data_IF_236204250136
#
_entry.id   IF_236204250136
#
_cell.length_a   1.000
_cell.length_b   1.000
_cell.length_c   1.000
_cell.angle_alpha   90.00
_cell.angle_beta   90.00
_cell.angle_gamma   90.00
#
_symmetry.space_group_name_H-M   'P 1'
#
loop_
_entity.id
_entity.type
_entity.pdbx_description
1 polymer ?
#
# COMPACT_ATOMS: atom_id res chain seq x y z
N UNK A 1 6.01 5.39 22.49
CA UNK A 1 6.08 6.52 21.46
C UNK A 1 4.87 7.23 20.49
N UNK A 2 4.58 8.38 20.08
CA UNK A 2 3.58 9.23 20.12
C UNK A 2 2.64 8.51 18.95
N UNK A 3 1.61 8.05 18.84
CA UNK A 3 0.70 7.13 17.78
C UNK A 3 0.16 8.20 17.50
N UNK A 4 0.38 9.83 17.62
CA UNK A 4 -0.85 10.79 16.84
C UNK A 4 -1.08 10.43 15.10
N UNK A 5 0.27 10.21 14.67
CA UNK A 5 0.30 9.92 13.15
C UNK A 5 -1.16 8.89 13.11
N UNK A 6 -1.16 7.91 13.93
CA UNK A 6 -1.52 6.54 13.59
C UNK A 6 -3.22 7.02 13.61
N UNK A 7 -3.65 7.91 14.55
CA UNK A 7 -4.72 8.21 14.58
C UNK A 7 -5.57 9.22 13.50
N UNK A 8 -4.42 10.09 12.86
CA UNK A 8 -4.71 11.08 11.65
C UNK A 8 -5.40 9.81 10.97
N UNK A 9 -4.02 8.84 10.60
CA UNK A 9 -4.86 8.10 9.48
C UNK A 9 -5.63 7.25 9.24
N UNK A 10 -6.12 6.93 10.62
CA UNK A 10 -7.54 6.43 10.82
C UNK A 10 -8.40 7.42 10.06
N UNK A 11 -8.16 8.47 11.02
CA UNK A 11 -9.59 9.51 10.27
C UNK A 11 -9.69 9.97 8.73
N UNK A 12 -8.62 9.85 8.39
CA UNK A 12 -8.39 9.65 6.59
C UNK A 12 -9.20 8.51 6.01
N UNK A 13 -8.66 7.40 6.87
CA UNK A 13 -9.23 6.16 6.29
C UNK A 13 -11.15 6.04 6.18
N UNK A 14 -11.39 6.75 7.77
CA UNK A 14 -12.94 6.51 7.70
C UNK A 14 -13.55 7.68 7.01
N UNK A 15 -12.83 9.16 6.95
CA UNK A 15 -13.62 10.18 6.01
C UNK A 15 -13.39 10.48 4.65
N UNK A 16 -11.67 10.14 4.02
CA UNK A 16 -11.97 10.36 2.96
C UNK A 16 -10.66 9.26 2.50
N UNK A 17 -10.72 8.40 1.94
CA UNK A 17 -9.39 7.38 2.05
C UNK A 17 -8.57 7.19 1.09
N UNK A 18 -8.86 7.79 -0.16
CA UNK A 18 -8.48 7.89 -1.69
C UNK A 18 -7.66 8.82 -1.79
N UNK A 19 -8.06 9.91 -0.80
CA UNK A 19 -7.99 11.55 -1.11
C UNK A 19 -6.63 11.32 0.10
N UNK A 20 -6.53 10.52 1.08
CA UNK A 20 -5.36 9.99 2.42
C UNK A 20 -4.63 9.79 1.43
N UNK A 21 -4.21 8.96 0.57
CA UNK A 21 -3.82 7.83 0.00
C UNK A 21 -2.75 8.75 -1.37
N UNK A 22 -3.53 9.56 -1.98
CA UNK A 22 -3.38 10.48 -3.13
C UNK A 22 -3.75 11.70 -3.06
N UNK A 23 -2.90 13.09 -2.24
CA UNK A 23 -3.37 14.12 -2.12
C UNK A 23 -4.03 14.90 -3.28
N UNK A 24 -5.02 14.42 -3.94
CA UNK A 24 -5.61 15.31 -5.42
C UNK A 24 -6.85 15.77 -4.90
N UNK A 25 -7.80 16.61 -5.42
CA UNK A 25 -9.00 17.01 -5.40
C UNK A 25 -10.12 16.00 -6.00
N UNK A 26 -9.57 15.26 -6.86
CA UNK A 26 -10.40 14.24 -7.68
C UNK A 26 -11.13 13.27 -6.66
N UNK A 27 -9.89 12.51 -6.15
CA UNK A 27 -9.92 11.40 -5.34
C UNK A 27 -10.64 11.53 -3.48
N UNK A 28 -11.32 13.12 -3.28
CA UNK A 28 -12.34 13.18 -2.20
C UNK A 28 -13.26 12.52 -2.88
N UNK A 29 -14.27 12.09 -1.40
CA UNK A 29 -15.11 11.06 -1.20
C UNK A 29 -16.49 11.87 -1.88
N UNK A 30 -16.49 13.39 -2.05
CA UNK A 30 -17.51 14.22 -2.84
C UNK A 30 -17.28 13.98 -4.71
N UNK A 31 -16.03 13.80 -4.72
CA UNK A 31 -16.14 13.54 -6.00
C UNK A 31 -15.17 12.55 -6.89
N UNK A 32 -15.65 11.60 -6.07
CA UNK A 32 -15.08 9.89 -6.32
C UNK A 32 -16.03 9.15 -7.27
N UNK A 33 -16.02 9.20 -8.48
CA UNK A 33 -16.96 8.42 -9.25
C UNK A 33 -16.26 7.24 -9.71
N UNK A 34 -16.69 6.49 -10.61
CA UNK A 34 -16.06 5.16 -11.14
C UNK A 34 -14.47 5.66 -12.11
N UNK A 35 -15.12 6.28 -12.88
CA UNK A 35 -13.65 6.53 -13.64
C UNK A 35 -12.24 7.50 -12.85
N UNK A 36 -13.09 8.05 -11.43
CA UNK A 36 -12.39 8.63 -10.29
C UNK A 36 -11.23 7.69 -9.79
N UNK A 37 -11.73 6.88 -9.35
CA UNK A 37 -11.54 5.47 -8.69
C UNK A 37 -10.66 4.41 -9.96
N UNK A 38 -10.70 4.50 -11.06
CA UNK A 38 -10.33 3.73 -11.99
C UNK A 38 -8.73 4.57 -12.12
N UNK A 39 -8.75 5.87 -12.59
CA UNK A 39 -7.97 6.42 -12.78
C UNK A 39 -6.99 6.45 -11.72
N UNK A 40 -7.06 6.50 -10.30
CA UNK A 40 -6.58 6.02 -9.25
C UNK A 40 -5.73 4.90 -8.93
N UNK A 41 -6.28 3.82 -9.57
CA UNK A 41 -5.85 2.57 -9.39
C UNK A 41 -4.38 2.32 -10.69
N UNK A 42 -4.98 3.00 -11.95
CA UNK A 42 -4.19 3.13 -13.15
C UNK A 42 -2.51 3.77 -12.46
N UNK A 43 -2.90 4.70 -11.96
CA UNK A 43 -1.80 5.64 -11.24
C UNK A 43 -0.66 4.21 -10.59
N UNK A 44 -1.27 3.56 -10.16
CA UNK A 44 -0.42 2.36 -9.13
C UNK A 44 0.27 1.07 -10.06
N UNK A 45 -0.43 0.87 -11.09
CA UNK A 45 0.25 -0.11 -12.13
C UNK A 45 0.86 0.64 -12.68
N UNK A 46 1.06 1.85 -12.80
CA UNK A 46 2.31 2.66 -13.78
C UNK A 46 3.39 3.12 -12.60
N UNK A 47 3.08 3.00 -11.67
CA UNK A 47 4.08 3.28 -10.32
C UNK A 47 4.47 1.77 -10.49
N UNK A 48 4.31 0.84 -10.27
CA UNK A 48 4.79 -0.76 -9.99
C UNK A 48 5.46 -1.47 -10.93
N UNK A 49 4.66 -0.84 -12.63
CA UNK A 49 5.43 -1.27 -13.75
C UNK A 49 6.64 -0.10 -13.82
N UNK A 50 6.93 0.97 -13.82
CA UNK A 50 7.95 1.71 -13.33
C UNK A 50 9.07 1.30 -12.49
N UNK A 51 8.52 0.84 -11.39
CA UNK A 51 9.87 0.42 -10.15
C UNK A 51 9.99 -0.84 -11.04
N UNK A 52 9.63 -2.06 -11.19
CA UNK A 52 9.89 -3.55 -11.78
C UNK A 52 10.47 -3.02 -12.77
N UNK A 53 10.65 -2.51 -14.05
CA UNK A 53 11.11 -2.09 -15.40
C UNK A 53 13.16 -1.42 -14.25
N UNK A 54 12.84 -0.29 -13.60
CA UNK A 54 14.26 0.38 -13.53
C UNK A 54 14.86 -1.26 -12.13
N UNK A 55 14.38 -1.50 -11.33
CA UNK A 55 14.86 -2.67 -10.89
C UNK A 55 15.64 -3.51 -11.76
N UNK A 56 14.68 -4.39 -13.03
CA UNK A 56 15.19 -4.78 -14.16
C UNK A 56 16.35 -4.26 -14.67
N UNK A 57 16.26 -3.22 -14.69
CA UNK A 57 17.31 -2.37 -15.66
C UNK A 57 18.48 -2.11 -14.83
N UNK A 58 18.94 -2.05 -13.53
CA UNK A 58 19.83 -1.78 -12.81
C UNK A 58 20.50 -2.82 -11.80
N UNK A 59 18.95 -3.49 -11.16
CA UNK A 59 19.75 -4.45 -10.45
C UNK A 59 19.94 -5.57 -10.64
N UNK A 60 18.92 -6.15 -11.39
CA UNK A 60 18.93 -7.33 -11.90
C UNK A 60 17.98 -7.68 -13.20
N UNK A 61 18.08 -8.18 -14.44
CA UNK A 61 17.26 -8.47 -15.58
C UNK A 61 16.22 -9.54 -15.14
N UNK A 62 16.28 -10.06 -14.00
CA UNK A 62 15.59 -11.60 -14.06
C UNK A 62 14.80 -11.58 -12.75
N UNK A 63 14.53 -9.75 -12.08
CA UNK A 63 13.61 -9.44 -10.60
C UNK A 63 12.12 -10.56 -11.22
N UNK A 64 11.74 -10.65 -10.56
CA UNK A 64 10.70 -11.83 -10.16
C UNK A 64 10.51 -11.77 -8.84
N UNK A 65 10.05 -11.21 -8.03
CA UNK A 65 9.55 -11.53 -6.56
C UNK A 65 8.53 -12.44 -6.68
N UNK A 66 8.26 -13.34 -5.90
CA UNK A 66 7.46 -14.57 -5.69
C UNK A 66 6.62 -13.96 -4.55
N UNK A 67 7.01 -13.21 -3.35
CA UNK A 67 6.51 -12.77 -2.50
C UNK A 67 6.56 -11.06 -2.06
N UNK A 68 5.71 -10.48 -1.70
CA UNK A 68 6.05 -9.10 -2.39
C UNK A 68 4.94 -8.37 -0.42
N UNK A 69 5.82 -7.20 0.04
CA UNK A 69 5.43 -6.32 0.86
C UNK A 69 5.08 -5.18 0.97
N UNK A 70 4.07 -4.51 0.81
CA UNK A 70 3.59 -3.13 0.84
C UNK A 70 3.45 -2.20 1.91
N UNK A 71 3.96 -1.60 2.20
CA UNK A 71 4.28 -1.30 3.61
C UNK A 71 3.92 0.55 3.54
N UNK A 72 2.45 0.18 4.32
CA UNK A 72 1.53 1.94 4.39
C UNK A 72 1.09 1.77 3.24
N UNK A 73 0.37 0.28 2.90
CA UNK A 73 -0.63 0.00 1.59
C UNK A 73 -1.44 1.04 1.32
N UNK A 74 -2.48 1.81 2.44
CA UNK A 74 -3.66 2.33 2.37
C UNK A 74 -4.98 1.73 1.70
N UNK A 75 -5.58 2.11 0.79
CA UNK A 75 -6.79 1.63 0.20
C UNK A 75 -6.13 0.22 -0.75
N UNK A 76 -5.00 0.06 -1.03
CA UNK A 76 -4.30 -1.48 -1.93
C UNK A 76 -3.98 -0.81 -2.99
N UNK A 77 -3.86 0.98 -2.85
CA UNK A 77 -3.22 1.02 -4.79
C UNK A 77 -2.48 0.37 -5.04
N UNK A 78 -1.49 0.20 -4.65
CA UNK A 78 -0.09 -0.72 -5.11
C UNK A 78 -0.09 -2.16 -4.88
N UNK A 79 -0.68 -2.99 -3.86
CA UNK A 79 -1.20 -3.72 -3.62
C UNK A 79 -1.72 -4.77 -4.80
N UNK A 80 -2.67 -3.80 -5.41
CA UNK A 80 -3.21 -4.55 -7.04
C UNK A 80 -2.75 -4.56 -8.01
N UNK A 81 -1.64 -4.11 -8.79
CA UNK A 81 -0.47 -4.48 -9.67
C UNK A 81 0.53 -5.36 -9.08
N UNK A 82 0.89 -4.97 -7.68
CA UNK A 82 1.76 -5.69 -7.33
C UNK A 82 1.25 -7.42 -7.01
N UNK A 83 -0.29 -8.26 -6.88
CA UNK A 83 -1.00 -9.32 -6.62
C UNK A 83 -0.86 -9.84 -8.41
N UNK A 84 -0.71 -9.13 -9.33
CA UNK A 84 -0.44 -9.69 -10.70
C UNK A 84 0.73 -10.15 -10.95
N UNK A 85 1.61 -9.95 -9.79
CA UNK A 85 3.01 -9.70 -10.68
C UNK A 85 3.91 -10.72 -9.58
N UNK A 86 3.29 -10.91 -8.24
CA UNK A 86 4.04 -11.99 -7.64
C UNK A 86 2.76 -13.19 -7.06
N UNK A 87 3.09 -14.10 -6.44
CA UNK A 87 2.45 -15.27 -6.06
C UNK A 87 2.01 -14.87 -4.51
N UNK A 88 2.04 -14.33 -3.71
CA UNK A 88 1.48 -13.45 -2.72
C UNK A 88 2.07 -11.87 -2.40
N UNK A 89 0.91 -11.20 -1.77
CA UNK A 89 1.39 -9.81 -1.55
C UNK A 89 0.51 -9.74 -0.40
N UNK A 90 1.55 -9.11 0.98
CA UNK A 90 1.13 -8.91 1.76
C UNK A 90 1.00 -7.26 2.25
N UNK A 91 -0.34 -6.62 2.35
CA UNK A 91 -0.43 -4.65 2.67
C UNK A 91 -0.77 -4.81 3.96
N UNK A 92 0.33 -3.94 4.32
CA UNK A 92 0.36 -3.57 5.91
C UNK A 92 0.14 -2.27 5.78
N UNK A 93 -1.19 -1.49 6.99
CA UNK A 93 -1.53 0.02 7.29
C UNK A 93 -1.51 -0.15 9.00
N UNK A 94 -0.94 1.40 9.33
CA UNK A 94 -2.25 1.52 10.48
C UNK A 94 -3.19 1.50 10.83
N UNK A 95 -3.94 2.22 9.70
CA UNK A 95 -5.35 2.62 9.75
C UNK A 95 -6.44 1.17 9.43
N UNK A 96 -7.01 0.35 10.35
CA UNK A 96 -8.04 -0.77 9.77
C UNK A 96 -8.70 -0.27 9.40
N UNK A 97 -9.52 1.09 8.98
CA UNK A 97 -10.45 1.44 7.82
C UNK A 97 -9.53 1.81 6.28
N UNK A 98 -8.35 1.59 6.37
CA UNK A 98 -7.63 1.41 4.96
C UNK A 98 -7.80 0.12 4.65
N UNK A 99 -7.50 -0.75 5.42
CA UNK A 99 -7.20 -1.83 5.56
C UNK A 99 -8.59 -2.70 4.64
N UNK A 100 -9.68 -1.89 5.29
CA UNK A 100 -11.31 -2.66 5.12
C UNK A 100 -11.61 -2.08 3.90
N UNK A 101 -11.13 -1.07 3.08
CA UNK A 101 -11.40 -0.29 2.20
C UNK A 101 -10.33 -1.31 0.95
N UNK A 102 -9.13 -1.47 1.15
CA UNK A 102 -8.21 -2.42 0.45
C UNK A 102 -8.63 -4.22 0.26
N UNK A 103 -9.20 -4.23 1.39
CA UNK A 103 -10.31 -5.56 1.56
C UNK A 103 -11.10 -5.65 -0.11
N UNK A 104 -12.18 -4.74 0.34
CA UNK A 104 -12.75 -4.41 -1.23
C UNK A 104 -12.71 -4.27 -1.99
N UNK A 105 -11.45 -3.29 -2.36
CA UNK A 105 -11.11 -3.35 -3.88
C UNK A 105 -10.28 -4.65 -4.08
N UNK A 106 -9.52 -5.58 -3.54
CA UNK A 106 -8.91 -6.78 -3.64
C UNK A 106 -10.01 -7.63 -4.13
N UNK A 107 -11.52 -7.64 -3.63
CA UNK A 107 -12.49 -8.52 -3.68
C UNK A 107 -13.51 -8.15 -4.96
N UNK A 108 -13.64 -6.77 -5.12
CA UNK A 108 -13.88 -6.92 -6.59
C UNK A 108 -13.33 -6.88 -7.78
N UNK A 109 -11.85 -7.17 -7.61
CA UNK A 109 -11.29 -7.99 -8.67
C UNK A 109 -10.63 -9.16 -8.70
N UNK A 110 -11.55 -10.11 -6.92
CA UNK A 110 -11.41 -11.13 -7.40
C UNK A 110 -9.96 -12.01 -7.07
N UNK A 111 -8.79 -10.83 -6.62
CA UNK A 111 -7.82 -11.69 -5.97
C UNK A 111 -7.58 -12.35 -4.89
N UNK A 112 -6.86 -13.37 -5.05
CA UNK A 112 -6.90 -14.49 -4.08
C UNK A 112 -5.51 -14.63 -3.06
N UNK A 113 -4.46 -13.76 -3.54
CA UNK A 113 -3.29 -14.06 -3.03
C UNK A 113 -2.66 -12.85 -2.30
N UNK A 114 -3.75 -11.92 -1.97
CA UNK A 114 -3.54 -11.37 -1.12
C UNK A 114 -4.05 -11.14 0.23
N UNK A 115 -2.97 -11.71 1.47
CA UNK A 115 -3.01 -10.87 2.95
C UNK A 115 -2.85 -9.20 3.15
N UNK A 116 -3.83 -8.89 4.60
CA UNK A 116 -3.61 -7.58 5.09
C UNK A 116 -3.06 -8.05 6.20
N UNK A 117 -2.52 -7.20 7.02
CA UNK A 117 -2.01 -6.93 8.50
C UNK A 117 -2.09 -5.14 8.83
N UNK A 118 -2.23 -5.10 10.45
CA UNK A 118 -2.75 -4.30 10.87
C UNK A 118 -0.61 -3.79 11.27
N UNK A 119 -0.25 -2.84 11.01
CA UNK A 119 0.80 -2.51 11.18
C UNK A 119 1.20 -2.91 12.72
N UNK A 120 2.22 -2.97 12.59
CA UNK A 120 3.02 -2.86 14.70
C UNK A 120 4.10 -2.25 14.43
N UNK A 121 4.76 -1.36 15.21
CA UNK A 121 6.60 -0.85 14.91
C UNK A 121 7.54 -1.59 15.13
N UNK A 122 6.86 -3.48 15.63
CA UNK A 122 7.87 -4.14 15.46
C UNK A 122 7.94 -5.18 14.45
N UNK A 123 6.67 -5.03 13.17
CA UNK A 123 6.07 -5.78 11.99
C UNK A 123 5.84 -7.17 12.60
N UNK A 124 5.92 -7.38 14.06
CA UNK A 124 5.38 -9.08 14.63
C UNK A 124 4.57 -9.64 14.41
N UNK A 125 3.69 -9.39 13.67
CA UNK A 125 2.60 -9.99 12.62
C UNK A 125 2.80 -10.63 11.22
N UNK A 126 3.90 -10.08 10.65
CA UNK A 126 4.37 -10.75 9.78
C UNK A 126 5.18 -11.77 10.29
N UNK A 127 4.40 -13.31 8.95
CA UNK A 127 5.57 -14.58 9.04
C UNK A 127 6.43 -14.56 7.79
N UNK A 128 7.33 -15.13 7.96
CA UNK A 128 8.37 -15.51 7.03
C UNK A 128 9.05 -14.32 6.55
N UNK A 129 9.43 -14.84 5.47
CA UNK A 129 10.64 -13.36 4.16
C UNK A 129 9.92 -13.17 2.99
N UNK A 130 10.41 -12.06 2.86
CA UNK A 130 9.51 -11.44 1.20
C UNK A 130 11.00 -10.94 0.75
N UNK A 131 10.42 -11.42 -0.24
CA UNK A 131 11.80 -11.16 -1.78
C UNK A 131 11.73 -10.00 -2.23
N UNK A 132 10.66 -8.98 -2.12
CA UNK A 132 10.43 -7.86 -2.75
C UNK A 132 9.24 -7.00 -1.53
N UNK A 133 10.05 -6.07 -0.88
CA UNK A 133 9.49 -4.97 0.22
C UNK A 133 9.38 -3.60 -0.59
N UNK A 134 7.80 -2.99 -0.80
CA UNK A 134 7.77 -1.70 -1.13
C UNK A 134 7.32 -0.71 0.03
N UNK A 135 7.50 0.61 -0.29
CA UNK A 135 7.28 1.33 0.85
C UNK A 135 6.93 3.00 -0.51
N UNK A 136 5.61 3.54 0.17
CA UNK A 136 5.65 4.36 -1.31
C UNK A 136 4.94 5.96 -0.44
N UNK A 137 5.51 6.96 -0.96
CA UNK A 137 5.21 8.42 0.29
C UNK A 137 4.40 7.65 1.83
N UNK A 138 5.13 6.54 2.66
CA UNK A 138 4.71 6.76 3.67
C UNK A 138 5.74 7.29 4.96
N UNK A 139 7.02 6.62 4.93
CA UNK A 139 8.29 7.36 5.89
C UNK A 139 8.14 9.07 6.08
N UNK A 140 8.25 9.17 5.08
CA UNK A 140 7.71 10.93 5.61
C UNK A 140 7.15 11.42 6.50
N UNK A 141 6.02 10.53 6.26
CA UNK A 141 4.94 10.76 7.91
C UNK A 141 5.60 10.09 9.01
N UNK A 142 5.98 9.05 8.88
CA UNK A 142 6.55 8.89 10.42
C UNK A 142 6.82 9.63 11.11
N UNK A 143 7.40 10.13 12.32
CA UNK A 143 8.39 10.17 13.22
C UNK A 143 9.76 9.81 13.06
N UNK A 144 10.65 10.02 13.09
CA UNK A 144 11.90 10.04 12.22
C UNK A 144 12.81 8.52 13.46
N UNK A 145 12.51 9.03 14.60
CA UNK A 145 12.82 7.86 15.65
C UNK A 145 12.26 6.20 15.53
N UNK A 146 10.78 6.57 15.49
CA UNK A 146 10.04 5.80 15.24
C UNK A 146 10.10 4.76 13.23
N UNK A 147 10.24 5.64 12.84
CA UNK A 147 10.99 5.71 11.09
C UNK A 147 12.15 4.38 10.94
N UNK A 148 12.99 4.99 12.04
CA UNK A 148 14.66 4.32 11.98
C UNK A 148 14.20 2.79 12.64
N UNK A 149 13.58 2.87 13.55
CA UNK A 149 12.98 1.28 14.45
C UNK A 149 12.54 0.74 13.23
N UNK A 150 11.22 1.07 12.67
CA UNK A 150 11.13 0.09 11.52
C UNK A 150 11.64 -0.39 10.58
N UNK A 151 12.57 0.10 10.17
CA UNK A 151 13.86 0.09 8.75
C UNK A 151 14.67 -0.77 9.25
#
# INVERSE_FOLDING_TARGET
>A
MNRSTDKNWELFGKQDPYFGVLTHPRFRKSNLDDASKAFFFDTGEEHIEHVFKTVRHVVTPDFSPRRALDFGCGVGRLVLPLASRCDEVVGVDVSPSMLEEARINCDERQLKNVDFALSSDDLSKLEGTFDFIHSFIVFQHIPVDRGLAIA
#
